data_IF_875230830381
#
_entry.id   IF_875230830381
#
_cell.length_a   1.000
_cell.length_b   1.000
_cell.length_c   1.000
_cell.angle_alpha   90.00
_cell.angle_beta   90.00
_cell.angle_gamma   90.00
#
_symmetry.space_group_name_H-M   'P 1'
#
loop_
_entity.id
_entity.type
_entity.pdbx_description
1 polymer ?
#
# COMPACT_ATOMS: atom_id res chain seq x y z
N UNK A 1 -7.80 -4.17 23.37
CA UNK A 1 -7.86 -4.07 22.10
C UNK A 1 -6.49 -3.95 21.74
N UNK A 2 -5.59 -4.63 20.40
CA UNK A 2 -4.37 -4.09 20.28
C UNK A 2 -4.96 -2.99 19.07
N UNK A 3 -4.20 -1.98 19.36
CA UNK A 3 -4.65 -0.65 18.10
C UNK A 3 -3.12 -0.43 17.44
N UNK A 4 -3.31 0.18 16.07
CA UNK A 4 -3.11 0.19 15.29
C UNK A 4 -2.78 1.54 14.81
N UNK A 5 -1.30 2.24 14.69
CA UNK A 5 -1.44 3.70 13.33
C UNK A 5 -2.26 3.58 12.23
N UNK A 6 -2.78 3.90 11.69
CA UNK A 6 -3.36 4.40 10.21
C UNK A 6 -1.97 5.38 9.52
N UNK A 7 -1.82 4.62 8.58
CA UNK A 7 -0.74 5.30 7.41
C UNK A 7 -1.56 5.84 5.88
N UNK A 8 -1.91 7.31 5.51
CA UNK A 8 -2.41 7.15 4.04
C UNK A 8 -1.74 8.93 3.59
N UNK A 9 -0.94 8.45 2.58
CA UNK A 9 -0.62 9.56 1.26
C UNK A 9 -1.38 9.72 0.65
N UNK A 10 -1.48 11.31 0.48
CA UNK A 10 -2.39 12.04 -0.29
C UNK A 10 -1.57 13.03 -1.24
N UNK A 11 -2.56 12.54 -2.55
CA UNK A 11 -2.19 13.30 -3.80
C UNK A 11 -3.46 13.06 -4.20
N UNK A 12 -4.27 14.53 -3.94
CA UNK A 12 -5.52 15.09 -4.28
C UNK A 12 -6.74 14.37 -3.66
N UNK A 13 -7.72 14.41 -4.34
CA UNK A 13 -9.00 13.66 -4.15
C UNK A 13 -9.30 13.51 -3.22
N UNK A 14 -10.09 14.83 -2.90
CA UNK A 14 -10.20 14.88 -1.61
C UNK A 14 -11.80 13.85 -0.84
N UNK A 15 -12.51 14.54 -1.84
CA UNK A 15 -13.82 13.30 -1.84
C UNK A 15 -13.27 11.98 -1.42
N UNK A 16 -12.95 11.04 -2.20
CA UNK A 16 -12.36 9.89 -1.83
C UNK A 16 -11.51 9.87 -0.70
N UNK A 17 -10.63 10.23 -0.41
CA UNK A 17 -10.20 10.80 0.83
C UNK A 17 -11.03 10.45 2.29
N UNK A 18 -12.28 11.28 2.12
CA UNK A 18 -12.93 11.63 3.08
C UNK A 18 -13.61 10.27 3.02
N UNK A 19 -14.22 9.67 2.44
CA UNK A 19 -15.14 8.67 2.19
C UNK A 19 -14.06 7.25 2.42
N UNK A 20 -12.87 7.31 2.51
CA UNK A 20 -11.86 6.65 2.35
C UNK A 20 -11.32 6.05 3.79
N UNK A 21 -11.49 7.58 4.59
CA UNK A 21 -11.33 7.58 6.38
C UNK A 21 -13.03 7.25 6.75
N UNK A 22 -13.85 7.60 6.30
CA UNK A 22 -14.94 7.60 7.13
C UNK A 22 -15.70 5.88 7.01
N UNK A 23 -15.17 5.58 5.97
CA UNK A 23 -15.25 3.99 5.73
C UNK A 23 -14.72 2.94 7.00
N UNK A 24 -13.12 3.57 6.62
CA UNK A 24 -12.28 3.00 7.79
C UNK A 24 -12.82 3.09 9.25
N UNK A 25 -13.03 4.41 9.25
CA UNK A 25 -13.38 4.30 10.76
C UNK A 25 -14.74 4.29 11.22
N UNK A 26 -15.73 4.00 10.48
CA UNK A 26 -16.85 3.31 10.64
C UNK A 26 -16.84 1.56 10.54
N UNK A 27 -15.80 1.13 10.24
CA UNK A 27 -15.81 -0.21 10.47
C UNK A 27 -14.77 -0.77 11.62
N UNK A 28 -13.69 -0.09 11.36
CA UNK A 28 -12.06 0.08 12.03
C UNK A 28 -12.04 0.53 12.76
N UNK A 29 -12.72 1.73 13.33
CA UNK A 29 -12.30 3.05 14.55
C UNK A 29 -11.94 2.37 15.44
N UNK A 30 -12.45 1.57 16.67
CA UNK A 30 -12.12 0.77 17.73
C UNK A 30 -10.13 0.35 17.27
N UNK A 31 -10.09 0.20 16.65
CA UNK A 31 -8.70 -0.44 16.56
C UNK A 31 -7.64 0.83 15.91
N UNK A 32 -8.23 1.91 15.66
CA UNK A 32 -7.21 2.87 15.21
C UNK A 32 -7.20 3.89 16.17
N UNK A 33 -5.63 4.17 16.53
CA UNK A 33 -5.17 5.55 18.02
C UNK A 33 -4.99 6.50 16.75
N UNK A 34 -4.03 6.85 15.67
CA UNK A 34 -3.59 7.54 15.02
C UNK A 34 -3.71 7.57 13.31
N UNK A 35 -4.05 8.85 12.92
CA UNK A 35 -4.17 8.70 11.18
C UNK A 35 -2.93 9.67 10.95
N UNK A 36 -1.99 9.00 10.43
CA UNK A 36 -0.64 9.76 9.87
C UNK A 36 -1.64 10.31 8.66
N UNK A 37 -2.07 11.66 7.90
CA UNK A 37 -2.02 12.29 6.57
C UNK A 37 -1.02 12.78 6.43
N UNK A 38 -0.36 12.01 4.93
CA UNK A 38 0.96 12.43 4.52
C UNK A 38 0.65 13.27 3.32
N UNK A 39 0.82 14.49 3.59
CA UNK A 39 0.36 15.51 2.46
C UNK A 39 1.48 15.76 1.18
N UNK A 40 1.32 15.37 -0.22
CA UNK A 40 2.40 15.89 -0.66
C UNK A 40 2.23 17.31 -1.34
N UNK A 41 3.75 18.03 -1.36
CA UNK A 41 3.42 19.43 -2.06
C UNK A 41 2.56 19.97 -2.63
N UNK A 42 1.97 18.98 -3.90
CA UNK A 42 1.55 19.79 -5.14
C UNK A 42 0.47 18.44 -5.21
N UNK A 43 -0.94 18.88 -5.77
CA UNK A 43 -2.24 17.97 -5.81
C UNK A 43 -2.33 18.31 -7.35
N UNK A 44 -2.78 16.56 -7.91
CA UNK A 44 -3.67 17.05 -9.23
C UNK A 44 -4.68 18.36 -9.19
N UNK A 45 -4.47 18.72 -10.45
CA UNK A 45 -5.26 19.75 -10.59
C UNK A 45 -5.41 20.86 -9.94
N UNK A 46 -4.32 21.54 -8.90
CA UNK A 46 -4.65 22.36 -7.56
C UNK A 46 -5.40 21.73 -6.60
N UNK A 47 -6.11 20.91 -6.35
CA UNK A 47 -7.43 20.45 -5.67
C UNK A 47 -7.03 20.59 -4.39
N UNK A 48 -7.89 20.96 -3.38
CA UNK A 48 -7.42 21.23 -2.05
C UNK A 48 -8.25 20.04 -1.43
N UNK A 49 -7.00 19.72 -0.16
CA UNK A 49 -7.46 18.42 0.52
C UNK A 49 -7.31 18.79 2.01
N UNK A 50 -6.99 19.79 2.52
CA UNK A 50 -7.33 20.12 4.22
C UNK A 50 -8.51 20.76 4.67
N UNK A 51 -9.64 20.98 3.89
CA UNK A 51 -10.89 20.67 4.88
C UNK A 51 -11.04 19.30 4.79
N UNK A 52 -10.91 17.91 4.23
CA UNK A 52 -11.08 16.80 4.91
C UNK A 52 -10.88 16.76 6.19
N UNK A 53 -9.62 17.29 7.05
CA UNK A 53 -8.95 17.11 8.35
C UNK A 53 -9.87 17.79 9.26
N UNK A 54 -11.09 18.13 8.72
CA UNK A 54 -12.06 19.15 9.75
C UNK A 54 -13.24 18.01 10.42
N UNK A 55 -13.15 16.91 9.48
CA UNK A 55 -13.80 15.80 10.06
C UNK A 55 -13.38 14.71 10.93
N UNK A 56 -12.00 15.01 11.36
CA UNK A 56 -11.66 13.86 12.08
C UNK A 56 -10.36 14.74 13.45
N UNK A 57 -10.23 14.25 14.17
CA UNK A 57 -9.66 14.40 15.73
C UNK A 57 -9.01 13.83 16.03
N UNK A 58 -8.29 12.80 15.38
CA UNK A 58 -6.98 12.10 15.33
C UNK A 58 -6.14 12.00 14.59
N UNK A 59 -5.97 12.75 13.47
CA UNK A 59 -5.28 13.14 12.48
C UNK A 59 -3.64 13.78 12.96
N UNK A 60 -2.66 12.89 12.07
CA UNK A 60 -1.69 13.81 12.36
C UNK A 60 -1.31 14.14 10.93
N UNK A 61 -0.91 15.60 10.77
CA UNK A 61 -0.91 15.83 9.69
C UNK A 61 0.69 16.81 8.93
N UNK A 62 1.38 15.56 8.23
CA UNK A 62 2.90 16.06 7.85
C UNK A 62 2.94 16.13 5.99
N UNK A 63 2.90 17.62 6.02
CA UNK A 63 3.36 18.01 4.69
C UNK A 63 4.61 17.99 4.50
N UNK A 64 4.58 17.39 3.13
CA UNK A 64 6.54 16.74 2.50
C UNK A 64 6.70 18.24 1.94
N UNK A 65 8.02 18.55 2.45
CA UNK A 65 8.60 19.81 1.42
C UNK A 65 8.48 19.49 0.37
N UNK A 66 8.96 18.43 -0.23
CA UNK A 66 9.31 17.64 -1.91
C UNK A 66 8.28 16.54 -1.44
N UNK A 67 7.90 16.34 -2.83
CA UNK A 67 7.22 15.00 -3.30
C UNK A 67 7.94 13.90 -3.28
N UNK A 68 7.03 12.31 -3.29
CA UNK A 68 7.98 11.16 -2.50
C UNK A 68 9.15 11.04 -3.38
N UNK A 69 10.36 10.66 -3.32
CA UNK A 69 11.14 9.67 -3.65
C UNK A 69 11.72 8.70 -3.60
N UNK A 70 12.11 7.77 -5.27
CA UNK A 70 12.09 6.59 -5.18
C UNK A 70 13.01 5.90 -4.93
N UNK A 71 14.45 6.38 -4.32
CA UNK A 71 15.19 6.08 -3.95
C UNK A 71 16.57 6.56 -3.06
N UNK A 72 16.86 6.39 -2.08
CA UNK A 72 17.38 7.37 -1.04
C UNK A 72 18.56 7.36 -1.53
N UNK A 73 19.12 8.94 -1.32
CA UNK A 73 20.62 9.24 -1.55
C UNK A 73 21.77 8.85 -0.54
N UNK A 74 21.13 9.14 1.12
CA UNK A 74 21.59 8.83 2.26
C UNK A 74 20.69 8.44 3.29
N UNK A 75 20.92 7.05 3.37
CA UNK A 75 20.26 5.96 4.26
C UNK A 75 20.10 6.67 5.96
N UNK A 76 21.12 6.99 6.28
CA UNK A 76 21.72 8.30 7.57
C UNK A 76 20.74 8.66 7.48
N UNK A 77 20.22 9.80 6.40
CA UNK A 77 19.86 11.15 7.27
C UNK A 77 18.06 11.00 6.80
N UNK A 78 17.64 11.37 7.93
CA UNK A 78 15.78 10.99 8.11
C UNK A 78 15.48 12.07 7.79
N UNK A 79 15.69 13.04 7.32
CA UNK A 79 14.81 14.07 6.19
C UNK A 79 14.97 13.46 5.20
N UNK A 80 16.13 12.45 4.42
CA UNK A 80 15.83 11.53 3.67
C UNK A 80 15.36 10.88 3.63
N UNK A 81 15.12 10.14 4.52
CA UNK A 81 14.23 8.87 4.60
C UNK A 81 12.59 9.38 4.55
N UNK A 82 12.52 10.32 4.95
CA UNK A 82 11.02 10.45 5.70
C UNK A 82 10.29 11.26 3.82
N UNK A 83 11.29 11.27 3.00
CA UNK A 83 10.84 11.64 1.52
C UNK A 83 10.56 9.83 0.95
N UNK A 84 10.68 9.13 1.85
CA UNK A 84 10.09 7.81 0.70
C UNK A 84 8.85 7.58 1.20
N UNK A 85 7.67 7.33 -0.08
CA UNK A 85 6.48 6.39 0.53
C UNK A 85 6.49 5.91 1.73
N UNK A 86 5.70 6.18 2.68
CA UNK A 86 5.16 5.69 3.98
C UNK A 86 6.09 5.61 4.88
N UNK A 87 7.35 5.74 4.45
CA UNK A 87 8.26 6.28 5.69
C UNK A 87 7.76 6.78 7.12
N UNK A 88 7.21 8.20 6.80
CA UNK A 88 7.05 8.47 8.30
C UNK A 88 6.04 7.58 8.87
N UNK A 89 5.27 6.85 8.56
CA UNK A 89 4.40 5.91 9.36
C UNK A 89 5.65 5.04 10.55
N UNK A 90 6.37 4.83 9.61
CA UNK A 90 7.47 3.67 9.99
C UNK A 90 8.28 3.99 11.27
N UNK A 91 8.52 5.59 11.44
CA UNK A 91 9.35 6.32 11.97
C UNK A 91 8.81 6.91 13.14
N UNK A 92 7.77 7.22 13.27
CA UNK A 92 7.00 7.88 14.06
C UNK A 92 5.62 7.27 14.88
N UNK A 93 5.26 6.04 14.29
CA UNK A 93 4.11 5.40 14.77
C UNK A 93 4.88 4.44 16.19
N UNK A 94 4.66 4.57 17.36
CA UNK A 94 4.91 3.59 18.58
C UNK A 94 4.06 2.53 18.81
N UNK A 95 3.39 2.12 17.65
CA UNK A 95 2.60 0.87 17.64
C UNK A 95 3.47 -0.37 17.07
N UNK A 96 2.96 -1.73 17.81
CA UNK A 96 3.38 -2.87 17.22
C UNK A 96 3.44 -3.11 15.56
N UNK A 97 2.11 -2.74 15.32
CA UNK A 97 1.27 -2.77 13.90
C UNK A 97 1.39 -1.11 13.41
N UNK A 98 1.65 -1.27 12.09
CA UNK A 98 1.14 0.05 10.95
C UNK A 98 0.28 -0.19 9.92
N UNK A 99 -0.71 0.39 10.01
CA UNK A 99 -1.88 -0.08 8.32
C UNK A 99 -1.60 1.14 7.99
N UNK A 100 -1.58 0.53 6.72
CA UNK A 100 -1.18 1.19 5.06
C UNK A 100 -2.38 1.04 3.96
N UNK A 101 -2.86 2.50 3.90
CA UNK A 101 -4.17 2.19 3.13
C UNK A 101 -3.75 3.81 1.54
N UNK A 102 -4.36 3.64 0.58
CA UNK A 102 -4.60 4.50 -0.45
C UNK A 102 -5.66 5.57 -0.04
N UNK A 103 -5.78 6.60 -0.65
CA UNK A 103 -6.91 7.41 -0.31
C UNK A 103 -7.70 7.44 -1.22
N UNK A 104 -8.41 6.01 -2.07
CA UNK A 104 -9.05 5.98 -3.12
C UNK A 104 -9.93 4.68 -2.50
N UNK A 105 -9.87 4.05 -1.70
CA UNK A 105 -10.02 2.74 -1.14
C UNK A 105 -11.49 2.93 -0.56
N UNK A 106 -12.75 2.07 -0.59
CA UNK A 106 -13.90 1.85 0.34
C UNK A 106 -13.82 0.55 0.98
N UNK A 107 -13.86 0.65 2.28
CA UNK A 107 -14.02 -0.28 3.43
C UNK A 107 -15.47 -0.56 3.60
N UNK A 108 -15.70 -1.88 3.69
CA UNK A 108 -17.02 -2.63 3.53
C UNK A 108 -17.19 -3.64 5.00
N UNK A 109 -16.12 -3.51 5.92
CA UNK A 109 -15.81 -4.71 6.86
C UNK A 109 -14.70 -3.84 8.01
N UNK A 110 -14.79 -4.41 8.72
CA UNK A 110 -14.19 -4.70 10.09
C UNK A 110 -12.07 -5.10 9.34
N UNK A 111 -11.78 -4.65 8.73
CA UNK A 111 -10.25 -4.98 8.41
C UNK A 111 -9.43 -5.15 8.89
N UNK A 112 -9.19 -3.97 9.67
CA UNK A 112 -8.10 -3.54 10.38
C UNK A 112 -8.25 -5.13 12.08
N UNK A 113 -9.42 -5.12 12.62
CA UNK A 113 -9.67 -6.49 13.30
C UNK A 113 -9.21 -7.62 12.60
N UNK A 114 -10.19 -8.28 11.78
CA UNK A 114 -9.86 -9.31 10.82
C UNK A 114 -8.21 -9.32 10.58
N UNK A 115 -7.20 -8.16 9.97
CA UNK A 115 -6.16 -8.50 9.81
C UNK A 115 -5.55 -8.67 11.09
N UNK A 116 -5.32 -7.93 12.05
CA UNK A 116 -5.43 -8.69 13.38
C UNK A 116 -4.81 -10.00 13.72
N UNK A 117 -5.84 -10.58 13.64
CA UNK A 117 -6.59 -11.36 14.21
C UNK A 117 -5.80 -12.77 13.21
N UNK A 118 -5.32 -12.50 12.15
CA UNK A 118 -5.09 -13.55 10.87
C UNK A 118 -3.24 -12.82 10.68
N UNK A 119 -2.98 -12.00 11.02
CA UNK A 119 -1.32 -11.76 10.94
C UNK A 119 -0.44 -12.77 11.59
N UNK A 120 -0.91 -13.19 12.69
CA UNK A 120 -0.18 -13.90 13.22
C UNK A 120 1.42 -13.71 13.66
N UNK A 121 2.29 -14.59 13.05
CA UNK A 121 3.79 -14.57 12.91
C UNK A 121 4.18 -14.01 11.79
N UNK A 122 3.56 -13.41 11.01
CA UNK A 122 3.59 -12.53 9.56
C UNK A 122 4.31 -11.56 9.82
N UNK A 123 4.82 -11.07 8.79
CA UNK A 123 5.64 -9.66 9.00
C UNK A 123 4.48 -8.69 8.41
N UNK A 124 3.92 -8.91 7.41
CA UNK A 124 2.55 -8.22 6.82
C UNK A 124 1.44 -9.15 6.86
N UNK A 125 -0.11 -8.79 6.34
CA UNK A 125 -1.03 -9.12 5.76
C UNK A 125 -1.57 -8.13 4.71
N UNK A 126 -2.25 -8.30 4.13
CA UNK A 126 -3.22 -7.98 2.59
C UNK A 126 -2.94 -8.38 1.52
N UNK A 127 -3.58 -7.77 0.60
CA UNK A 127 -3.03 -8.39 -0.85
C UNK A 127 -1.83 -8.61 -1.37
N UNK A 128 -2.08 -9.97 -1.97
CA UNK A 128 -0.31 -10.41 -2.35
C UNK A 128 0.03 -10.56 -4.00
N UNK A 129 0.88 -10.03 -4.17
CA UNK A 129 1.04 -10.35 -5.90
C UNK A 129 0.01 -8.99 -6.44
N UNK A 130 0.87 -8.71 -7.70
CA UNK A 130 0.97 -8.08 -8.59
C UNK A 130 -0.44 -9.01 -9.80
N UNK A 131 -1.04 -9.98 -9.41
CA UNK A 131 -1.80 -10.81 -9.91
C UNK A 131 -2.89 -10.43 -11.24
N UNK A 132 -2.96 -8.92 -11.32
CA UNK A 132 -3.79 -8.85 -12.54
C UNK A 132 -3.25 -9.14 -13.83
N UNK A 133 -1.36 -8.61 -13.47
CA UNK A 133 -0.99 -8.48 -14.89
C UNK A 133 0.10 -9.92 -14.76
N UNK A 134 0.18 -11.00 -13.73
CA UNK A 134 1.31 -12.08 -13.53
C UNK A 134 1.34 -12.94 -14.58
N UNK A 135 2.08 -13.47 -14.69
CA UNK A 135 1.75 -14.45 -16.16
C UNK A 135 1.97 -16.03 -15.38
N UNK A 136 1.94 -16.04 -14.01
CA UNK A 136 2.33 -17.69 -13.39
C UNK A 136 0.66 -17.48 -12.80
N UNK A 137 0.51 -16.17 -12.46
CA UNK A 137 -1.04 -16.40 -12.44
C UNK A 137 -2.19 -16.78 -13.64
N UNK A 138 -2.20 -15.92 -15.00
CA UNK A 138 -2.65 -16.26 -16.02
C UNK A 138 -2.41 -17.78 -16.72
N UNK A 139 -1.08 -18.46 -16.47
CA UNK A 139 -1.22 -19.85 -16.11
C UNK A 139 -1.75 -20.59 -14.86
N UNK A 140 -2.42 -20.06 -14.50
CA UNK A 140 -2.98 -20.68 -13.00
C UNK A 140 -2.14 -21.50 -11.95
N UNK A 141 -0.64 -21.02 -11.85
CA UNK A 141 0.38 -21.75 -11.24
C UNK A 141 0.45 -21.33 -10.00
N UNK A 142 0.26 -19.56 -9.98
CA UNK A 142 0.38 -18.97 -8.77
C UNK A 142 -0.76 -18.26 -8.37
N UNK A 143 -1.21 -17.49 -7.24
CA UNK A 143 -1.99 -16.64 -6.76
C UNK A 143 -1.61 -15.98 -5.13
N UNK A 144 -1.77 -14.75 -4.86
CA UNK A 144 -1.61 -14.69 -3.54
C UNK A 144 -2.44 -16.02 -2.45
N UNK A 145 -3.29 -16.57 -2.82
CA UNK A 145 -3.63 -17.27 -1.74
C UNK A 145 -3.07 -18.47 -2.03
N UNK A 146 -1.99 -18.73 -3.15
CA UNK A 146 -1.15 -20.08 -3.40
C UNK A 146 0.54 -19.64 -3.38
N UNK A 147 0.61 -18.27 -2.80
CA UNK A 147 2.11 -18.19 -3.19
C UNK A 147 3.05 -18.92 -2.46
N UNK A 148 2.77 -19.29 -1.82
CA UNK A 148 3.90 -20.49 -0.87
C UNK A 148 3.91 -21.72 -1.29
N UNK A 149 2.95 -22.00 -2.10
CA UNK A 149 2.32 -23.59 -2.89
C UNK A 149 3.45 -23.49 -4.03
N UNK A 150 3.69 -22.16 -5.10
CA UNK A 150 4.05 -22.51 -6.00
C UNK A 150 5.80 -22.29 -5.84
N UNK A 151 6.65 -23.33 -6.61
CA UNK A 151 8.09 -23.26 -6.14
C UNK A 151 8.74 -23.32 -7.56
N UNK A 152 8.67 -22.56 -8.47
CA UNK A 152 8.92 -23.03 -10.36
C UNK A 152 10.74 -22.88 -9.89
N UNK A 153 11.39 -23.41 -10.92
CA UNK A 153 13.14 -23.21 -11.31
C UNK A 153 12.71 -22.22 -11.92
N UNK A 154 14.22 -21.78 -12.29
CA UNK A 154 14.58 -20.23 -13.33
C UNK A 154 13.99 -20.85 -14.58
N UNK A 155 13.90 -21.78 -15.30
CA UNK A 155 13.74 -22.14 -16.80
C UNK A 155 11.94 -22.14 -16.74
N UNK A 156 11.33 -23.00 -15.44
CA UNK A 156 10.16 -22.93 -15.32
C UNK A 156 9.44 -21.22 -15.22
N UNK A 157 10.15 -20.63 -14.80
CA UNK A 157 9.67 -19.31 -15.12
C UNK A 157 9.90 -18.39 -16.32
N UNK A 158 10.95 -18.42 -17.40
CA UNK A 158 11.44 -18.23 -18.51
C UNK A 158 10.61 -19.01 -19.32
N UNK A 159 9.51 -20.13 -19.21
CA UNK A 159 8.64 -20.54 -20.05
C UNK A 159 7.16 -19.71 -20.21
N UNK A 160 7.31 -18.63 -18.91
CA UNK A 160 6.12 -18.03 -19.01
C UNK A 160 5.93 -16.90 -20.17
N UNK A 161 4.50 -16.30 -20.30
CA UNK A 161 4.76 -15.34 -21.56
C UNK A 161 5.22 -13.85 -20.56
N UNK A 162 6.17 -13.81 -20.66
CA UNK A 162 7.38 -12.61 -20.13
C UNK A 162 7.64 -11.63 -21.74
N UNK A 163 7.68 -10.70 -21.33
CA UNK A 163 8.05 -9.53 -20.70
C UNK A 163 6.16 -9.71 -19.73
N UNK A 164 5.75 -8.84 -18.69
CA UNK A 164 4.77 -8.16 -17.87
C UNK A 164 5.21 -6.90 -17.33
N UNK A 165 3.46 -6.27 -17.60
CA UNK A 165 3.91 -4.83 -17.11
C UNK A 165 5.17 -4.11 -16.88
N UNK A 166 6.12 -3.87 -16.05
CA UNK A 166 7.48 -3.22 -16.40
C UNK A 166 8.71 -4.20 -16.15
N UNK A 167 8.73 -5.57 -16.40
CA UNK A 167 9.56 -6.30 -16.30
C UNK A 167 9.63 -7.36 -17.53
N UNK A 168 11.09 -7.88 -17.95
CA UNK A 168 11.57 -8.95 -18.51
C UNK A 168 11.91 -9.70 -18.08
N UNK A 169 12.64 -10.61 -19.06
CA UNK A 169 13.38 -11.98 -18.82
C UNK A 169 14.32 -11.43 -18.19
N UNK A 170 15.08 -10.45 -18.40
CA UNK A 170 16.31 -9.92 -17.62
C UNK A 170 16.28 -10.01 -16.28
N UNK A 171 15.18 -9.61 -15.28
CA UNK A 171 15.11 -9.15 -14.20
C UNK A 171 14.46 -10.11 -13.60
N UNK A 172 14.47 -11.71 -13.88
CA UNK A 172 14.79 -12.97 -13.38
C UNK A 172 15.53 -13.01 -12.56
N UNK A 173 15.32 -13.55 -11.32
CA UNK A 173 16.61 -14.06 -10.67
C UNK A 173 16.77 -15.32 -10.74
N UNK A 174 18.32 -15.83 -10.72
CA UNK A 174 18.38 -17.13 -11.62
C UNK A 174 18.42 -17.82 -10.30
N UNK A 175 18.67 -17.42 -9.64
CA UNK A 175 19.41 -18.32 -8.39
C UNK A 175 17.97 -18.15 -7.08
N UNK A 176 16.83 -17.22 -7.68
CA UNK A 176 15.99 -16.98 -6.25
C UNK A 176 14.65 -16.28 -7.69
N UNK A 177 14.28 -17.58 -8.55
CA UNK A 177 12.99 -16.82 -9.58
C UNK A 177 11.62 -16.17 -8.81
N UNK A 178 11.61 -16.83 -7.83
CA UNK A 178 10.12 -16.44 -6.79
C UNK A 178 11.32 -15.68 -5.55
N UNK A 179 10.32 -14.35 -5.43
CA UNK A 179 9.18 -13.68 -5.70
C UNK A 179 9.00 -13.48 -7.51
N UNK A 180 8.51 -13.22 -7.93
CA UNK A 180 8.19 -12.61 -9.99
C UNK A 180 8.79 -11.16 -9.33
N UNK A 181 9.10 -10.95 -10.07
CA UNK A 181 9.72 -9.27 -10.30
C UNK A 181 9.10 -7.96 -9.96
N UNK A 182 7.69 -8.16 -10.13
CA UNK A 182 6.82 -6.91 -9.60
C UNK A 182 5.62 -7.84 -8.06
N UNK A 183 6.14 -8.99 -7.82
CA UNK A 183 5.35 -9.48 -6.66
C UNK A 183 5.64 -8.25 -5.45
N UNK A 184 4.33 -8.35 -4.84
CA UNK A 184 4.52 -7.84 -3.27
C UNK A 184 3.32 -7.66 -2.24
N UNK A 185 3.51 -7.16 -1.51
CA UNK A 185 2.25 -7.44 -0.25
C UNK A 185 1.93 -5.32 -1.03
N UNK A 186 0.72 -5.90 -1.27
CA UNK A 186 -0.02 -3.80 -1.84
C UNK A 186 0.01 -3.20 -1.12
N UNK A 187 0.39 -1.66 -1.47
CA UNK A 187 0.84 -0.90 -0.39
C UNK A 187 -0.72 -0.01 -0.26
N UNK A 188 -2.02 -0.82 -1.25
CA UNK A 188 -3.69 0.05 -0.93
C UNK A 188 -3.88 -0.19 -0.04
N UNK A 189 -3.81 -1.39 0.62
CA UNK A 189 -4.85 -1.74 2.22
C UNK A 189 -3.89 -3.03 2.59
N UNK A 190 -3.03 -3.11 3.57
CA UNK A 190 -1.90 -3.33 4.42
C UNK A 190 -1.63 -3.17 5.81
N UNK A 191 -1.70 -4.26 6.55
CA UNK A 191 -1.20 -4.25 7.99
C UNK A 191 0.16 -4.73 8.15
N UNK A 192 1.26 -4.02 8.52
CA UNK A 192 2.67 -4.40 8.54
C UNK A 192 2.80 -4.79 10.01
N UNK A 193 3.25 -5.74 10.75
CA UNK A 193 4.32 -5.54 11.93
C UNK A 193 5.58 -4.59 11.95
N UNK A 194 5.11 -3.70 12.14
CA UNK A 194 6.29 -2.48 12.27
C UNK A 194 7.55 -2.52 13.08
N UNK A 195 7.03 -3.58 14.24
CA UNK A 195 8.48 -3.58 15.05
C UNK A 195 9.49 -4.82 14.46
N UNK A 196 9.38 -5.65 13.81
CA UNK A 196 9.57 -6.74 12.99
C UNK A 196 10.25 -6.02 11.41
N UNK A 197 9.51 -5.05 10.70
CA UNK A 197 10.08 -4.57 9.68
C UNK A 197 11.03 -3.59 9.86
N UNK A 198 10.70 -2.79 11.04
CA UNK A 198 12.02 -2.43 11.60
C UNK A 198 13.66 -2.56 12.01
N UNK A 199 13.61 -4.20 11.93
CA UNK A 199 14.67 -4.69 12.81
C UNK A 199 15.31 -5.14 11.79
N UNK A 200 14.39 -5.78 10.73
CA UNK A 200 15.33 -6.10 9.17
C UNK A 200 15.63 -4.83 8.20
N UNK A 201 15.44 -3.82 8.08
CA UNK A 201 15.36 -2.54 7.47
C UNK A 201 16.59 -1.71 7.88
N UNK A 202 16.85 -1.35 6.90
CA UNK A 202 18.11 -0.18 6.84
C UNK A 202 17.24 0.62 8.13
N UNK A 203 18.31 1.18 9.15
CA UNK A 203 20.19 1.24 9.18
C UNK A 203 19.64 -0.11 10.30
N UNK A 204 18.91 -0.95 10.54
CA UNK A 204 19.10 -1.92 11.34
C UNK A 204 19.71 -3.24 10.83
N UNK A 205 18.94 -3.54 9.67
CA UNK A 205 19.37 -4.55 9.17
C UNK A 205 19.58 -4.39 7.74
N UNK A 206 19.39 -5.29 6.45
CA UNK A 206 20.37 -4.56 5.02
C UNK A 206 19.24 -4.70 4.14
N UNK A 207 17.71 -5.45 4.72
CA UNK A 207 16.43 -5.12 3.99
C UNK A 207 16.32 -3.18 3.55
N UNK A 208 15.96 -3.18 2.10
CA UNK A 208 15.15 -1.86 2.04
C UNK A 208 14.54 -1.58 2.30
N UNK A 209 14.03 -0.07 2.22
CA UNK A 209 12.83 0.33 3.05
C UNK A 209 11.33 0.18 2.18
N UNK A 210 10.41 0.03 3.15
CA UNK A 210 8.67 -0.37 2.82
C UNK A 210 9.06 0.93 1.13
N UNK A 211 8.94 1.77 1.21
CA UNK A 211 9.07 3.22 0.33
C UNK A 211 10.02 2.95 -0.54
N UNK A 212 11.02 2.44 -1.10
CA UNK A 212 11.98 1.79 -1.89
C UNK A 212 11.31 1.33 -3.25
N UNK A 213 11.03 1.59 -4.14
CA UNK A 213 10.93 1.19 -5.64
C UNK A 213 11.77 0.67 -6.43
N UNK A 214 11.21 -0.69 -6.75
CA UNK A 214 12.47 -1.84 -7.98
C UNK A 214 10.94 -1.77 -9.00
N UNK A 215 10.50 -2.40 -9.67
CA UNK A 215 9.54 -2.01 -10.57
C UNK A 215 8.50 -0.93 -10.16
N UNK A 216 8.18 -1.38 -8.74
CA UNK A 216 6.72 -0.73 -7.76
C UNK A 216 7.20 -0.28 -6.33
N UNK A 217 6.71 0.60 -5.60
CA UNK A 217 6.88 0.25 -4.49
C UNK A 217 6.44 -0.51 -3.45
N UNK A 218 7.55 -1.21 -2.34
CA UNK A 218 7.10 -2.12 -1.64
C UNK A 218 8.31 -3.47 -2.65
N UNK A 219 8.37 -3.51 -3.19
CA UNK A 219 8.68 -4.54 -4.20
C UNK A 219 9.87 -5.09 -3.78
N UNK A 220 11.19 -4.76 -3.60
CA UNK A 220 12.09 -4.93 -2.81
C UNK A 220 12.13 -5.03 -1.80
N UNK A 221 11.50 -4.52 -0.74
CA UNK A 221 11.48 -4.67 0.65
C UNK A 221 10.81 -5.93 1.07
N UNK A 222 9.63 -6.32 0.22
CA UNK A 222 8.84 -7.74 0.22
C UNK A 222 9.71 -9.04 -0.24
N UNK A 223 10.55 -8.34 -1.77
CA UNK A 223 11.65 -9.34 -1.91
C UNK A 223 12.55 -10.22 -0.96
N UNK A 224 13.17 -9.03 -0.43
CA UNK A 224 14.49 -9.39 0.11
C UNK A 224 14.02 -10.18 2.18
N UNK A 225 12.29 -9.75 2.32
CA UNK A 225 11.91 -10.01 3.15
C UNK A 225 11.60 -11.43 3.27
N UNK A 226 11.27 -11.94 2.17
CA UNK A 226 10.71 -13.19 1.54
C UNK A 226 11.82 -14.01 1.60
N UNK A 227 12.85 -13.93 0.96
CA UNK A 227 14.25 -14.68 1.02
C UNK A 227 14.67 -14.62 2.39
N UNK A 228 14.72 -14.07 3.47
CA UNK A 228 14.62 -13.97 4.96
C UNK A 228 14.34 -15.18 5.24
N UNK A 229 13.23 -15.57 4.86
CA UNK A 229 11.86 -16.44 5.33
C UNK A 229 10.81 -15.77 5.91
N UNK A 230 11.02 -14.41 6.02
CA UNK A 230 9.63 -13.60 6.46
C UNK A 230 8.05 -14.35 6.00
N UNK A 231 7.42 -14.22 6.40
CA UNK A 231 5.60 -14.96 5.89
C UNK A 231 5.21 -13.66 5.88
N UNK A 232 4.06 -13.77 4.70
CA UNK A 232 3.10 -12.71 4.52
C UNK A 232 2.04 -13.63 4.34
N UNK A 233 0.44 -12.50 4.59
CA UNK A 233 -0.61 -13.17 5.08
C UNK A 233 -1.35 -12.66 3.12
N UNK A 234 -1.61 -13.34 2.65
CA UNK A 234 -3.40 -13.19 1.46
C UNK A 234 -4.20 -12.75 2.14
N UNK A 235 -5.00 -11.61 1.93
CA UNK A 235 -5.85 -10.65 2.42
C UNK A 235 -7.01 -9.90 1.25
N UNK A 236 -8.02 -10.11 0.96
CA UNK A 236 -8.66 -9.74 0.23
C UNK A 236 -10.24 -9.55 0.16
N UNK A 237 -10.42 -9.44 1.82
CA UNK A 237 -12.07 -8.90 2.06
C UNK A 237 -12.11 -7.91 2.16
N UNK A 238 -13.46 -6.71 2.68
CA UNK A 238 -13.49 -5.43 3.40
C UNK A 238 -13.13 -4.68 3.41
N UNK A 239 -12.50 -4.98 1.55
CA UNK A 239 -12.25 -3.24 1.17
C UNK A 239 -12.31 -3.31 -0.51
N UNK A 240 -12.68 -2.53 -1.34
CA UNK A 240 -12.49 -1.85 -2.74
C UNK A 240 -11.69 -1.35 -3.18
N UNK A 241 -10.55 -1.35 -3.80
CA UNK A 241 -9.22 -0.24 -4.23
C UNK A 241 -10.12 0.25 -5.59
N UNK A 242 -9.62 1.71 -5.49
CA UNK A 242 -10.28 2.37 -6.63
C UNK A 242 -11.54 2.66 -7.05
N UNK A 243 -12.61 2.83 -5.62
CA UNK A 243 -14.18 1.94 -5.71
C UNK A 243 -14.89 3.27 -6.75
N UNK A 244 -14.26 4.16 -6.51
CA UNK A 244 -15.08 5.52 -7.20
C UNK A 244 -14.83 6.06 -8.90
N UNK A 245 -13.39 5.39 -9.44
CA UNK A 245 -12.75 5.26 -10.60
C UNK A 245 -13.99 4.66 -11.41
N UNK A 246 -13.76 4.77 -12.67
CA UNK A 246 -13.71 4.27 -14.06
C UNK A 246 -12.66 3.76 -14.20
N UNK A 247 -11.51 4.24 -14.54
CA UNK A 247 -9.96 3.52 -14.53
C UNK A 247 -9.84 2.83 -13.47
N UNK A 248 -8.90 1.84 -14.07
CA UNK A 248 -8.50 0.67 -13.27
C UNK A 248 -6.90 1.28 -12.47
N UNK A 249 -6.35 2.84 -12.66
CA UNK A 249 -5.56 3.09 -11.86
C UNK A 249 -5.78 4.29 -11.13
N UNK A 250 -5.50 4.61 -9.62
CA UNK A 250 -5.53 6.03 -9.49
C UNK A 250 -4.38 6.56 -9.92
N UNK A 251 -3.22 6.06 -11.10
CA UNK A 251 -2.69 7.05 -11.54
C UNK A 251 -2.92 7.58 -12.72
N UNK A 252 -3.70 6.74 -13.37
CA UNK A 252 -4.16 7.26 -14.40
C UNK A 252 -5.53 8.13 -14.48
N UNK A 253 -6.73 8.01 -13.21
CA UNK A 253 -7.26 8.87 -13.27
C UNK A 253 -6.82 10.38 -12.79
N UNK A 254 -5.38 10.69 -12.44
CA UNK A 254 -4.82 12.04 -11.99
C UNK A 254 -3.85 12.52 -12.72
N UNK A 255 -3.85 11.75 -14.25
CA UNK A 255 -3.31 12.12 -15.51
C UNK A 255 -4.64 12.69 -16.39
N UNK A 256 -5.87 12.53 -16.40
CA UNK A 256 -6.91 13.26 -17.03
C UNK A 256 -7.69 13.92 -16.32
N UNK A 257 -7.93 14.98 -16.13
CA UNK A 257 -8.91 15.88 -15.44
C UNK A 257 -10.28 15.40 -15.52
N UNK A 258 -10.51 14.90 -16.75
CA UNK A 258 -12.33 14.34 -17.05
C UNK A 258 -12.57 13.36 -15.69
N UNK A 259 -11.62 12.14 -16.19
CA UNK A 259 -11.62 11.35 -15.18
C UNK A 259 -11.65 11.83 -13.88
N UNK A 260 -10.61 12.28 -13.30
CA UNK A 260 -10.13 13.07 -12.11
C UNK A 260 -11.90 13.73 -10.95
N UNK A 261 -12.18 14.49 -11.89
CA UNK A 261 -14.08 15.13 -11.63
C UNK A 261 -14.86 14.37 -11.27
N UNK A 262 -14.74 13.52 -12.62
CA UNK A 262 -15.92 12.42 -12.83
C UNK A 262 -15.88 11.64 -11.32
N UNK A 263 -14.46 10.87 -10.76
CA UNK A 263 -14.23 10.04 -9.88
C UNK A 263 -14.52 10.60 -8.11
N UNK A 264 -14.13 12.21 -8.66
CA UNK A 264 -14.11 13.22 -7.64
C UNK A 264 -16.12 13.79 -6.92
N UNK A 265 -16.77 13.65 -8.05
CA UNK A 265 -18.13 13.94 -8.27
C UNK A 265 -18.62 12.37 -7.65
N UNK A 266 -18.53 11.58 -8.28
CA UNK A 266 -18.91 9.91 -7.58
C UNK A 266 -18.60 9.60 -6.11
N UNK A 267 -17.75 10.09 -5.58
CA UNK A 267 -17.05 9.79 -4.29
C UNK A 267 -17.74 11.51 -3.29
N UNK A 268 -17.98 12.28 -4.08
CA UNK A 268 -19.07 12.84 -3.17
C UNK A 268 -20.70 12.59 -3.05
N UNK A 269 -21.03 12.24 -3.96
CA UNK A 269 -22.29 11.58 -4.48
C UNK A 269 -22.58 10.64 -3.40
N UNK A 270 -21.09 9.90 -3.21
CA UNK A 270 -21.61 8.59 -2.61
C UNK A 270 -21.50 8.71 -0.89
N UNK A 271 -20.64 10.02 -0.87
CA UNK A 271 -20.68 10.60 0.76
C UNK A 271 -21.65 11.08 1.33
N UNK A 272 -22.55 11.82 0.31
CA UNK A 272 -23.68 12.07 0.76
C UNK A 272 -25.08 10.95 1.17
N UNK A 273 -24.97 10.04 -0.22
CA UNK A 273 -26.44 9.00 -0.45
C UNK A 273 -25.69 7.86 1.26
N UNK A 274 -24.21 8.24 2.01
CA UNK A 274 -24.25 6.85 3.11
C UNK A 274 -24.10 7.99 4.21
N UNK A 275 -22.92 8.50 4.35
CA UNK A 275 -22.49 9.09 5.45
C UNK A 275 -23.36 10.75 6.04
N UNK A 276 -24.05 10.91 5.08
CA UNK A 276 -25.11 12.36 5.61
C UNK A 276 -26.04 11.52 6.28
N UNK A 277 -26.55 11.68 7.31
CA UNK A 277 -27.81 11.28 7.84
C UNK A 277 -28.73 12.45 8.53
#
# INVERSE_FOLDING_TARGET
MKKVDVLIPIYGKPWQTLCTLKSLMNHSGDHIDKIFFIKEPKHPFNDNVDWVTDYFDNLLIYERETSFIYNLKDIHNQNDRLKLFAQYGFEYSNKEFLFITHNDVLYTGDIIGDMLENIKDSIGIGELGQCWNCPAKKANLCSGEKFYEWNPTYEEVLSLDLPYSRTTKEDIDPINPKPLPECRLNEWSCLINREMSNKETYPNGDTPFFGVFGPDAGVPWFKSLHLKGHKFVDYRKNFVHSFWSELSSGYQTVQDENYYVKSEENAKKYYNENFII
#
